data_IF_848602555857
#
_entry.id   IF_848602555857
#
_cell.length_a   1.000
_cell.length_b   1.000
_cell.length_c   1.000
_cell.angle_alpha   90.00
_cell.angle_beta   90.00
_cell.angle_gamma   90.00
#
_symmetry.space_group_name_H-M   'P 1'
#
loop_
_entity.id
_entity.type
_entity.pdbx_description
1 polymer ?
2 polymer ?
3 water ?
#
# COMPACT_ATOMS: atom_id res chain seq x y z
N UNK A 8 -14.91 -11.78 10.86
CA UNK A 8 -14.84 -10.53 10.11
C UNK A 8 -15.18 -10.76 8.64
N UNK A 9 -15.12 -9.68 7.86
CA UNK A 9 -15.31 -9.74 6.42
C UNK A 9 -13.98 -9.81 5.68
N UNK A 10 -12.87 -9.93 6.40
CA UNK A 10 -11.54 -10.08 5.81
C UNK A 10 -11.27 -11.50 5.31
N UNK A 11 -12.30 -12.34 5.26
CA UNK A 11 -12.22 -13.58 4.48
C UNK A 11 -12.52 -13.31 3.01
N UNK A 12 -13.39 -12.33 2.75
CA UNK A 12 -13.66 -11.91 1.38
C UNK A 12 -12.45 -11.24 0.76
N UNK A 13 -11.57 -10.67 1.58
CA UNK A 13 -10.41 -9.92 1.13
C UNK A 13 -9.17 -10.61 1.70
N UNK A 14 -8.71 -11.67 1.05
CA UNK A 14 -7.72 -12.56 1.69
C UNK A 14 -6.34 -11.92 1.80
N UNK A 15 -5.61 -12.35 2.83
CA UNK A 15 -4.23 -11.91 3.03
C UNK A 15 -3.34 -12.57 1.98
N UNK A 16 -2.64 -11.76 1.20
CA UNK A 16 -1.74 -12.27 0.18
C UNK A 16 -0.27 -11.96 0.48
N UNK A 17 0.01 -11.11 1.46
CA UNK A 17 1.38 -10.80 1.84
C UNK A 17 1.40 -10.36 3.29
N UNK A 18 2.49 -10.68 3.97
CA UNK A 18 2.65 -10.31 5.37
C UNK A 18 4.12 -10.00 5.58
N UNK A 19 4.42 -8.83 6.12
CA UNK A 19 5.81 -8.47 6.29
C UNK A 19 5.95 -7.10 6.89
N UNK A 20 7.13 -6.51 6.68
CA UNK A 20 7.47 -5.21 7.24
C UNK A 20 7.57 -4.17 6.13
N UNK A 21 6.97 -3.01 6.35
CA UNK A 21 7.21 -1.83 5.53
C UNK A 21 8.27 -0.98 6.21
N UNK A 22 9.02 -0.22 5.41
CA UNK A 22 10.01 0.68 5.97
C UNK A 22 9.88 2.05 5.32
N UNK A 23 10.18 3.07 6.11
CA UNK A 23 10.14 4.45 5.65
C UNK A 23 11.07 5.20 6.58
N UNK A 24 12.14 5.75 6.02
CA UNK A 24 13.18 6.44 6.80
C UNK A 24 13.71 5.45 7.83
N UNK A 25 13.71 5.78 9.12
CA UNK A 25 14.19 4.87 10.16
C UNK A 25 13.05 4.16 10.88
N UNK A 26 11.88 4.09 10.26
CA UNK A 26 10.71 3.50 10.88
C UNK A 26 10.31 2.24 10.11
N UNK A 27 9.67 1.31 10.82
CA UNK A 27 9.15 0.08 10.24
C UNK A 27 7.75 -0.18 10.78
N UNK A 28 6.97 -0.96 10.03
CA UNK A 28 5.65 -1.34 10.52
C UNK A 28 5.28 -2.70 9.95
N UNK A 29 4.79 -3.60 10.82
CA UNK A 29 4.36 -4.93 10.39
C UNK A 29 2.93 -4.86 9.88
N UNK A 30 2.72 -5.35 8.65
CA UNK A 30 1.41 -5.26 8.02
C UNK A 30 1.03 -6.58 7.37
N UNK A 31 -0.27 -6.74 7.21
CA UNK A 31 -0.84 -7.76 6.34
C UNK A 31 -1.53 -7.06 5.18
N UNK A 32 -1.28 -7.53 3.96
CA UNK A 32 -1.88 -6.94 2.77
C UNK A 32 -3.04 -7.82 2.30
N UNK A 33 -4.23 -7.23 2.24
CA UNK A 33 -5.46 -7.92 1.83
C UNK A 33 -5.79 -7.61 0.38
N UNK A 34 -6.09 -8.64 -0.40
CA UNK A 34 -6.47 -8.44 -1.80
C UNK A 34 -7.87 -7.84 -1.92
N UNK A 35 -7.99 -6.73 -2.65
CA UNK A 35 -9.27 -6.05 -2.81
C UNK A 35 -9.83 -6.22 -4.22
N UNK A 36 -9.05 -5.88 -5.24
CA UNK A 36 -9.52 -6.06 -6.61
C UNK A 36 -8.34 -6.05 -7.57
N UNK A 37 -8.63 -6.35 -8.82
CA UNK A 37 -7.61 -6.35 -9.84
C UNK A 37 -7.02 -7.72 -10.05
N UNK A 38 -5.71 -7.77 -10.29
CA UNK A 38 -5.00 -8.99 -10.69
C UNK A 38 -4.06 -9.39 -9.55
N UNK A 39 -4.43 -10.44 -8.81
CA UNK A 39 -3.61 -10.85 -7.67
C UNK A 39 -2.22 -11.33 -8.08
N UNK A 40 -2.04 -11.78 -9.32
CA UNK A 40 -0.74 -12.27 -9.75
C UNK A 40 0.31 -11.17 -9.62
N UNK A 41 -0.10 -9.91 -9.80
CA UNK A 41 0.84 -8.81 -9.67
C UNK A 41 1.41 -8.72 -8.26
N UNK A 42 0.62 -9.10 -7.25
CA UNK A 42 1.15 -9.07 -5.89
C UNK A 42 2.24 -10.12 -5.72
N UNK A 43 1.96 -11.36 -6.13
CA UNK A 43 2.95 -12.43 -6.06
C UNK A 43 4.21 -12.09 -6.83
N UNK A 44 4.06 -11.41 -7.97
CA UNK A 44 5.22 -11.10 -8.81
C UNK A 44 6.00 -9.89 -8.33
N UNK A 45 5.32 -8.90 -7.74
CA UNK A 45 5.96 -7.63 -7.40
C UNK A 45 6.46 -7.55 -5.97
N UNK A 46 5.88 -8.29 -5.05
CA UNK A 46 6.26 -8.09 -3.66
C UNK A 46 7.42 -8.99 -3.27
N UNK A 47 8.24 -8.59 -2.31
CA UNK A 47 9.43 -9.39 -1.97
C UNK A 47 9.06 -10.62 -1.15
N UNK A 48 10.07 -11.44 -0.91
CA UNK A 48 9.95 -12.47 0.12
C UNK A 48 9.97 -11.81 1.49
N UNK A 49 9.16 -12.35 2.41
CA UNK A 49 9.08 -11.81 3.76
C UNK A 49 9.56 -12.81 4.80
N UNK A 50 10.32 -13.82 4.38
CA UNK A 50 10.88 -14.80 5.31
C UNK A 50 12.16 -14.26 5.95
N UNK A 51 12.01 -13.14 6.64
CA UNK A 51 13.10 -12.52 7.37
C UNK A 51 13.98 -11.58 6.56
N UNK A 52 13.59 -11.24 5.33
CA UNK A 52 14.41 -10.39 4.50
C UNK A 52 14.27 -8.93 4.86
N UNK A 53 14.97 -8.08 4.11
CA UNK A 53 14.87 -6.65 4.35
C UNK A 53 13.45 -6.17 4.18
N UNK A 54 13.05 -5.12 4.91
CA UNK A 54 11.68 -4.62 4.78
C UNK A 54 11.43 -4.01 3.41
N UNK A 55 10.16 -4.00 3.04
CA UNK A 55 9.70 -3.30 1.84
C UNK A 55 9.81 -1.80 2.06
N UNK A 56 10.77 -1.14 1.41
CA UNK A 56 11.14 0.22 1.77
C UNK A 56 10.52 1.25 0.82
N UNK A 57 9.81 2.22 1.41
CA UNK A 57 9.34 3.40 0.70
C UNK A 57 10.48 4.41 0.70
N UNK A 58 11.05 4.68 -0.48
CA UNK A 58 12.12 5.66 -0.59
C UNK A 58 11.80 6.76 -1.59
N UNK A 59 10.60 6.76 -2.16
CA UNK A 59 10.18 7.81 -3.07
C UNK A 59 8.74 8.17 -2.74
N UNK A 60 8.31 9.34 -3.20
CA UNK A 60 6.93 9.74 -2.99
C UNK A 60 6.39 10.51 -4.19
N UNK A 61 5.07 10.47 -4.32
CA UNK A 61 4.34 11.12 -5.40
C UNK A 61 3.28 12.03 -4.80
N UNK A 62 3.20 13.26 -5.31
CA UNK A 62 2.23 14.22 -4.79
C UNK A 62 0.81 13.73 -5.06
N UNK A 63 -0.07 13.96 -4.08
CA UNK A 63 -1.50 13.68 -4.22
C UNK A 63 -2.20 14.85 -4.93
N UNK A 64 -1.83 15.03 -6.21
CA UNK A 64 -2.34 16.12 -7.04
C UNK A 64 -2.89 15.55 -8.34
N UNK A 65 -3.54 16.43 -9.12
CA UNK A 65 -4.43 16.00 -10.19
C UNK A 65 -3.76 15.04 -11.16
N UNK A 66 -2.66 15.46 -11.81
CA UNK A 66 -2.13 14.61 -12.88
C UNK A 66 -1.46 13.35 -12.33
N UNK A 67 -0.87 13.41 -11.14
CA UNK A 67 -0.31 12.21 -10.52
C UNK A 67 -1.40 11.18 -10.27
N UNK A 68 -2.52 11.61 -9.69
CA UNK A 68 -3.61 10.70 -9.37
C UNK A 68 -4.33 10.22 -10.63
N UNK A 69 -4.47 11.10 -11.63
CA UNK A 69 -5.00 10.66 -12.92
C UNK A 69 -4.15 9.53 -13.50
N UNK A 70 -2.83 9.61 -13.34
CA UNK A 70 -1.96 8.56 -13.83
C UNK A 70 -2.21 7.25 -13.13
N UNK A 71 -2.44 7.31 -11.81
CA UNK A 71 -2.73 6.09 -11.07
C UNK A 71 -4.06 5.51 -11.50
N UNK A 72 -5.10 6.34 -11.56
CA UNK A 72 -6.40 5.88 -12.03
C UNK A 72 -6.33 5.29 -13.44
N UNK A 73 -5.46 5.84 -14.29
CA UNK A 73 -5.32 5.36 -15.67
C UNK A 73 -5.01 3.86 -15.72
N UNK A 74 -4.10 3.39 -14.87
CA UNK A 74 -3.72 1.98 -14.88
C UNK A 74 -4.76 1.09 -14.21
N UNK A 75 -5.79 1.66 -13.62
CA UNK A 75 -6.78 0.92 -12.85
C UNK A 75 -8.03 0.60 -13.65
N UNK A 76 -8.03 0.88 -14.96
CA UNK A 76 -9.23 0.71 -15.77
C UNK A 76 -9.41 -0.70 -16.32
N UNK A 77 -8.37 -1.52 -16.34
CA UNK A 77 -8.48 -2.90 -16.79
C UNK A 77 -7.94 -3.83 -15.71
N UNK A 78 -8.68 -4.90 -15.43
CA UNK A 78 -8.44 -5.70 -14.23
C UNK A 78 -7.09 -6.41 -14.25
N UNK A 79 -6.49 -6.62 -15.42
CA UNK A 79 -5.25 -7.38 -15.49
C UNK A 79 -4.01 -6.54 -15.25
N UNK A 80 -4.12 -5.22 -15.27
CA UNK A 80 -2.94 -4.37 -15.23
C UNK A 80 -2.67 -3.77 -13.86
N UNK A 81 -3.54 -4.01 -12.88
CA UNK A 81 -3.34 -3.46 -11.55
C UNK A 81 -3.74 -4.48 -10.49
N UNK A 82 -3.31 -4.20 -9.27
CA UNK A 82 -3.72 -4.92 -8.08
C UNK A 82 -3.97 -3.89 -6.99
N UNK A 83 -5.10 -3.98 -6.29
CA UNK A 83 -5.42 -3.07 -5.20
C UNK A 83 -5.40 -3.85 -3.89
N UNK A 84 -4.57 -3.41 -2.95
CA UNK A 84 -4.41 -4.11 -1.69
C UNK A 84 -4.72 -3.15 -0.56
N UNK A 85 -5.19 -3.71 0.55
CA UNK A 85 -5.39 -2.97 1.79
C UNK A 85 -4.39 -3.45 2.83
N UNK A 86 -3.62 -2.51 3.39
CA UNK A 86 -2.62 -2.82 4.40
C UNK A 86 -3.19 -2.54 5.78
N UNK A 87 -3.14 -3.55 6.66
CA UNK A 87 -3.58 -3.46 8.04
C UNK A 87 -2.46 -3.90 8.98
N UNK A 88 -2.39 -3.32 10.18
CA UNK A 88 -1.31 -3.70 11.11
C UNK A 88 -1.48 -5.12 11.64
N UNK A 89 -0.36 -5.69 12.08
CA UNK A 89 -0.38 -7.02 12.68
C UNK A 89 0.79 -7.13 13.64
N UNK A 90 0.75 -8.16 14.48
CA UNK A 90 1.81 -8.35 15.46
C UNK A 90 1.65 -9.68 16.15
N UNK A 91 2.62 -10.00 17.01
CA UNK A 91 2.63 -11.34 17.60
C UNK A 91 1.70 -11.47 18.80
N UNK A 92 1.32 -10.36 19.43
CA UNK A 92 0.31 -10.36 20.49
C UNK A 92 -0.27 -8.96 20.57
N UNK A 93 -1.18 -8.76 21.53
CA UNK A 93 -1.90 -7.49 21.62
C UNK A 93 -0.94 -6.33 21.85
N UNK A 94 0.06 -6.53 22.71
CA UNK A 94 1.05 -5.49 22.97
C UNK A 94 1.83 -5.15 21.71
N UNK A 95 2.31 -6.17 20.99
CA UNK A 95 2.99 -5.90 19.73
C UNK A 95 2.07 -5.19 18.75
N UNK A 96 0.80 -5.63 18.67
CA UNK A 96 -0.12 -5.04 17.70
C UNK A 96 -0.32 -3.55 17.96
N UNK A 97 -0.50 -3.17 19.23
CA UNK A 97 -0.67 -1.76 19.55
C UNK A 97 0.55 -0.97 19.08
N UNK A 98 1.75 -1.49 19.34
CA UNK A 98 2.97 -0.80 18.95
C UNK A 98 3.12 -0.72 17.42
N UNK A 99 2.85 -1.82 16.71
CA UNK A 99 2.91 -1.76 15.25
C UNK A 99 1.85 -0.81 14.70
N UNK A 100 0.67 -0.79 15.33
CA UNK A 100 -0.38 0.11 14.88
C UNK A 100 0.01 1.57 15.11
N UNK A 101 0.63 1.87 16.24
CA UNK A 101 1.08 3.23 16.48
C UNK A 101 2.16 3.63 15.49
N UNK A 102 3.05 2.70 15.13
CA UNK A 102 4.03 2.98 14.10
C UNK A 102 3.34 3.32 12.78
N UNK A 103 2.41 2.48 12.34
CA UNK A 103 1.70 2.75 11.10
C UNK A 103 1.03 4.12 11.12
N UNK A 104 0.39 4.47 12.24
CA UNK A 104 -0.29 5.75 12.35
C UNK A 104 0.69 6.91 12.32
N UNK A 105 1.75 6.84 13.12
CA UNK A 105 2.62 8.00 13.29
C UNK A 105 3.68 8.11 12.20
N UNK A 106 4.31 7.01 11.81
CA UNK A 106 5.44 7.10 10.89
C UNK A 106 5.05 6.95 9.43
N UNK A 107 3.85 6.43 9.15
CA UNK A 107 3.42 6.23 7.77
C UNK A 107 2.21 7.09 7.42
N UNK A 108 1.08 6.89 8.10
CA UNK A 108 -0.14 7.61 7.72
C UNK A 108 0.03 9.10 7.98
N UNK A 109 0.42 9.47 9.20
CA UNK A 109 0.58 10.88 9.54
C UNK A 109 1.61 11.54 8.63
N UNK A 110 2.73 10.86 8.37
CA UNK A 110 3.78 11.43 7.53
C UNK A 110 3.29 11.68 6.11
N UNK A 111 2.63 10.68 5.50
CA UNK A 111 2.20 10.85 4.11
C UNK A 111 1.08 11.88 4.00
N UNK A 112 0.17 11.91 4.97
CA UNK A 112 -0.87 12.93 4.96
C UNK A 112 -0.26 14.32 5.11
N UNK A 113 0.72 14.47 6.02
CA UNK A 113 1.34 15.77 6.24
C UNK A 113 2.10 16.25 5.00
N UNK A 114 2.72 15.32 4.26
CA UNK A 114 3.38 15.66 3.01
C UNK A 114 2.43 15.68 1.82
N UNK A 115 1.18 15.28 2.02
CA UNK A 115 0.19 15.15 0.95
C UNK A 115 0.74 14.32 -0.22
N UNK A 116 1.16 13.10 0.11
CA UNK A 116 1.86 12.26 -0.84
C UNK A 116 1.45 10.80 -0.68
N UNK A 117 1.70 10.03 -1.73
CA UNK A 117 1.69 8.58 -1.64
C UNK A 117 3.12 8.07 -1.71
N UNK A 118 3.38 6.98 -1.00
CA UNK A 118 4.67 6.33 -1.14
C UNK A 118 4.80 5.67 -2.50
N UNK A 119 6.04 5.59 -3.00
CA UNK A 119 6.32 5.01 -4.31
C UNK A 119 7.45 4.00 -4.16
N UNK A 120 7.23 2.79 -4.64
CA UNK A 120 8.27 1.77 -4.67
C UNK A 120 8.34 1.21 -6.08
N UNK A 121 9.45 1.48 -6.77
CA UNK A 121 9.70 0.89 -8.07
C UNK A 121 10.41 -0.45 -7.90
N UNK A 122 9.83 -1.49 -8.48
CA UNK A 122 10.32 -2.86 -8.35
C UNK A 122 10.96 -3.25 -9.69
N UNK A 123 12.27 -3.45 -9.74
CA UNK A 123 12.90 -3.88 -10.99
C UNK A 123 12.92 -5.39 -11.16
N UNK A 124 12.90 -5.82 -12.45
CA UNK A 124 13.29 -7.18 -12.78
C UNK A 124 14.81 -7.28 -12.82
N UNK A 125 15.38 -8.34 -12.26
CA UNK A 125 16.84 -8.52 -12.32
C UNK A 125 17.33 -8.48 -13.76
N UNK A 126 18.40 -7.71 -13.99
CA UNK A 126 18.98 -7.53 -15.30
C UNK A 126 18.48 -6.33 -16.07
N UNK A 127 17.33 -5.77 -15.70
CA UNK A 127 16.75 -4.62 -16.36
C UNK A 127 16.68 -3.46 -15.38
N UNK A 128 17.17 -2.28 -15.79
CA UNK A 128 16.99 -1.11 -14.95
C UNK A 128 15.76 -0.29 -15.34
N UNK A 129 14.83 -0.89 -16.08
CA UNK A 129 13.50 -0.35 -16.33
C UNK A 129 12.53 -0.93 -15.31
N UNK A 130 11.64 -0.11 -14.73
CA UNK A 130 10.74 -0.64 -13.70
C UNK A 130 9.76 -1.63 -14.31
N UNK A 131 9.57 -2.75 -13.62
CA UNK A 131 8.58 -3.75 -14.01
C UNK A 131 7.24 -3.53 -13.32
N UNK A 132 7.28 -3.15 -12.05
CA UNK A 132 6.09 -2.83 -11.27
C UNK A 132 6.35 -1.59 -10.45
N UNK A 133 5.28 -0.85 -10.17
CA UNK A 133 5.34 0.26 -9.23
C UNK A 133 4.27 0.03 -8.16
N UNK A 134 4.67 0.17 -6.91
CA UNK A 134 3.75 0.15 -5.78
C UNK A 134 3.43 1.59 -5.40
N UNK A 135 2.16 1.93 -5.39
CA UNK A 135 1.70 3.26 -5.01
C UNK A 135 0.94 3.14 -3.69
N UNK A 136 1.47 3.76 -2.64
CA UNK A 136 1.05 3.48 -1.27
C UNK A 136 0.37 4.72 -0.69
N UNK A 137 -0.95 4.66 -0.58
CA UNK A 137 -1.73 5.82 -0.15
C UNK A 137 -2.09 5.75 1.34
N UNK A 138 -2.01 6.87 2.04
CA UNK A 138 -2.68 6.97 3.32
C UNK A 138 -4.17 7.13 3.10
N UNK A 139 -4.99 7.02 4.14
CA UNK A 139 -6.41 7.37 3.97
C UNK A 139 -6.52 8.80 3.46
N UNK A 140 -7.24 8.96 2.36
CA UNK A 140 -7.31 10.22 1.64
C UNK A 140 -8.50 10.15 0.69
N UNK A 141 -8.75 11.27 0.02
CA UNK A 141 -9.88 11.34 -0.90
C UNK A 141 -9.77 10.28 -1.99
N UNK A 142 -8.56 10.04 -2.48
CA UNK A 142 -8.36 9.07 -3.55
C UNK A 142 -8.66 7.65 -3.08
N UNK A 143 -8.15 7.27 -1.90
CA UNK A 143 -8.40 5.92 -1.40
C UNK A 143 -9.88 5.73 -1.07
N UNK A 144 -10.51 6.75 -0.48
CA UNK A 144 -11.93 6.64 -0.18
C UNK A 144 -12.75 6.46 -1.45
N UNK A 145 -12.40 7.20 -2.51
CA UNK A 145 -13.12 7.07 -3.78
C UNK A 145 -13.07 5.63 -4.29
N UNK A 146 -11.86 5.07 -4.41
CA UNK A 146 -11.73 3.76 -5.03
C UNK A 146 -12.18 2.64 -4.11
N UNK A 147 -11.99 2.77 -2.80
CA UNK A 147 -12.48 1.74 -1.89
C UNK A 147 -14.00 1.75 -1.83
N UNK A 148 -14.61 2.94 -1.90
CA UNK A 148 -16.07 3.01 -1.97
C UNK A 148 -16.59 2.35 -3.24
N UNK A 149 -15.90 2.56 -4.36
CA UNK A 149 -16.34 1.97 -5.62
C UNK A 149 -16.16 0.46 -5.63
N UNK A 150 -15.02 -0.04 -5.13
CA UNK A 150 -14.65 -1.44 -5.30
C UNK A 150 -14.98 -2.32 -4.11
N UNK A 151 -15.00 -1.79 -2.89
CA UNK A 151 -15.26 -2.59 -1.69
C UNK A 151 -15.94 -1.72 -0.64
N UNK A 152 -17.18 -1.31 -0.90
CA UNK A 152 -17.87 -0.42 0.06
C UNK A 152 -18.07 -1.03 1.43
N UNK A 153 -18.27 -2.35 1.50
CA UNK A 153 -18.37 -3.00 2.81
C UNK A 153 -17.07 -2.87 3.59
N UNK A 154 -15.94 -3.07 2.91
CA UNK A 154 -14.64 -2.95 3.57
C UNK A 154 -14.39 -1.51 4.02
N UNK A 155 -14.68 -0.54 3.14
CA UNK A 155 -14.46 0.86 3.49
C UNK A 155 -15.27 1.27 4.71
N UNK A 156 -16.55 0.86 4.76
CA UNK A 156 -17.39 1.22 5.89
C UNK A 156 -16.84 0.68 7.20
N UNK A 157 -16.15 -0.46 7.16
CA UNK A 157 -15.62 -1.05 8.37
C UNK A 157 -14.34 -0.39 8.85
N UNK A 158 -13.63 0.34 7.99
CA UNK A 158 -12.34 0.91 8.36
C UNK A 158 -12.34 2.44 8.35
N UNK A 159 -13.23 3.08 7.60
CA UNK A 159 -13.13 4.52 7.40
C UNK A 159 -13.29 5.26 8.72
N UNK A 160 -12.32 6.12 9.03
CA UNK A 160 -12.23 6.85 10.29
C UNK A 160 -12.20 5.94 11.51
N UNK A 161 -11.97 4.64 11.32
CA UNK A 161 -12.03 3.68 12.42
C UNK A 161 -10.67 3.00 12.63
N UNK A 162 -10.14 2.38 11.58
CA UNK A 162 -8.91 1.60 11.70
C UNK A 162 -7.83 2.15 10.78
N UNK A 163 -6.63 2.42 11.30
CA UNK A 163 -5.53 2.86 10.44
C UNK A 163 -5.21 1.83 9.38
N UNK A 164 -4.88 2.31 8.19
CA UNK A 164 -4.66 1.43 7.05
C UNK A 164 -3.91 2.22 5.99
N UNK A 165 -3.37 1.49 5.02
CA UNK A 165 -2.90 2.06 3.77
C UNK A 165 -3.59 1.35 2.61
N UNK A 166 -3.79 2.10 1.51
CA UNK A 166 -4.20 1.54 0.23
C UNK A 166 -3.02 1.41 -0.71
N UNK A 167 -2.77 0.21 -1.23
CA UNK A 167 -1.64 0.00 -2.13
C UNK A 167 -2.16 -0.34 -3.51
N UNK A 168 -1.79 0.47 -4.51
CA UNK A 168 -2.11 0.19 -5.90
C UNK A 168 -0.83 -0.31 -6.56
N UNK A 169 -0.84 -1.55 -7.02
CA UNK A 169 0.27 -2.13 -7.77
C UNK A 169 -0.06 -2.07 -9.24
N UNK A 170 0.84 -1.49 -10.04
CA UNK A 170 0.65 -1.41 -11.48
C UNK A 170 1.84 -2.04 -12.17
N UNK A 171 1.57 -2.85 -13.19
CA UNK A 171 2.64 -3.35 -14.04
C UNK A 171 2.93 -2.30 -15.10
N UNK A 172 4.21 -2.00 -15.29
CA UNK A 172 4.60 -0.91 -16.18
C UNK A 172 5.51 -1.42 -17.28
N UNK B 2 5.40 11.54 -11.92
CA UNK B 2 6.74 11.86 -11.45
C UNK B 2 6.81 11.72 -9.93
N UNK B 3 8.03 11.54 -9.42
CA UNK B 3 8.29 11.19 -8.03
C UNK B 3 9.33 12.13 -7.44
N UNK B 4 9.61 11.94 -6.15
CA UNK B 4 10.63 12.66 -5.41
C UNK B 4 11.08 11.78 -4.26
N UNK B 5 12.34 11.86 -3.85
CA UNK B 5 12.83 10.96 -2.80
C UNK B 5 12.39 11.39 -1.41
N UNK B 6 12.14 10.40 -0.56
CA UNK B 6 11.89 10.65 0.85
C UNK B 6 13.18 10.98 1.58
N UNK B 7 13.05 11.62 2.74
CA UNK B 7 14.19 12.00 3.55
C UNK B 7 14.93 10.78 4.08
#
# INVERSE_FOLDING_TARGET
GAMVDMVQLLKKYPIVWQGLLALKNDTAAVQLHFVSGNNVLAHRSLPLSEGGPPLRIAQRMRLEATQLEGVARRMTVETDYCLLLALPCGRDQEDVVSQTESLKAAFITYLQAKQAAGIINVPNPGSNQPAYVLQIFPPCEFSESHLSRLAPDLLASISNISPHLMIVIASV
PSYSPTSPSYSPTSPS
#
